data_IF_314992926350
#
_entry.id   IF_314992926350
#
_cell.length_a   1.000
_cell.length_b   1.000
_cell.length_c   1.000
_cell.angle_alpha   90.00
_cell.angle_beta   90.00
_cell.angle_gamma   90.00
#
_symmetry.space_group_name_H-M   'P 1'
#
loop_
_entity.id
_entity.type
_entity.pdbx_description
1 polymer ?
#
# COMPACT_ATOMS: atom_id res chain seq x y z
N UNK A 1 -0.38 19.17 -0.60
CA UNK A 1 0.33 18.65 -1.92
C UNK A 1 -0.84 18.58 -2.98
N UNK A 2 -2.11 17.71 -3.06
CA UNK A 2 -2.92 17.45 -4.20
C UNK A 2 -3.14 19.06 -5.03
N UNK A 3 -4.26 19.68 -4.00
CA UNK A 3 -4.70 20.79 -4.74
C UNK A 3 -3.62 21.85 -4.52
N UNK A 4 -2.76 21.91 -4.41
CA UNK A 4 -1.43 23.09 -3.73
C UNK A 4 -1.64 23.57 -5.48
N UNK A 5 -0.90 25.02 -5.65
CA UNK A 5 -0.48 25.09 -7.04
C UNK A 5 1.42 24.79 -6.85
N UNK A 6 1.83 23.99 -8.02
CA UNK A 6 3.08 24.05 -8.12
C UNK A 6 3.64 22.74 -7.25
N UNK A 7 4.81 22.49 -6.27
CA UNK A 7 5.30 21.16 -5.87
C UNK A 7 5.21 21.18 -4.70
N UNK A 8 4.62 19.98 -4.04
CA UNK A 8 4.89 19.54 -2.96
C UNK A 8 6.01 18.52 -2.78
N UNK A 9 6.76 18.32 -2.09
CA UNK A 9 8.17 17.39 -1.54
C UNK A 9 8.08 16.71 0.10
N UNK A 10 7.64 15.71 0.28
CA UNK A 10 7.69 14.84 1.58
C UNK A 10 9.06 14.41 1.54
N UNK A 11 9.60 14.80 2.53
CA UNK A 11 10.50 13.54 2.79
C UNK A 11 10.91 13.10 4.45
N UNK A 12 10.42 11.44 3.41
CA UNK A 12 10.32 10.76 5.29
C UNK A 12 11.88 10.40 6.08
N UNK A 13 11.89 10.05 7.18
CA UNK A 13 12.84 9.95 8.44
C UNK A 13 13.11 8.37 8.25
N UNK A 14 12.30 7.78 7.72
CA UNK A 14 12.67 5.91 7.44
C UNK A 14 11.28 5.91 6.59
N UNK A 15 11.69 4.23 6.06
CA UNK A 15 10.84 4.04 4.68
C UNK A 15 9.09 3.89 5.65
N UNK A 16 8.06 3.93 4.70
CA UNK A 16 6.75 4.10 5.70
C UNK A 16 6.07 3.34 4.86
N UNK A 17 4.64 2.88 4.76
CA UNK A 17 4.07 2.04 3.89
C UNK A 17 3.56 3.21 3.07
N UNK A 18 3.23 2.46 1.62
CA UNK A 18 3.26 3.26 0.66
C UNK A 18 1.58 3.53 0.02
N UNK A 19 0.67 2.92 0.91
CA UNK A 19 -0.55 2.73 0.33
C UNK A 19 -1.51 3.81 -0.50
N UNK A 20 -1.33 5.30 0.26
CA UNK A 20 -1.50 6.50 -0.26
C UNK A 20 -0.97 6.65 -1.77
N UNK A 21 0.49 6.49 -1.91
CA UNK A 21 1.16 6.69 -3.19
C UNK A 21 0.46 5.91 -4.01
N UNK A 22 0.04 4.29 -3.65
CA UNK A 22 -0.69 3.48 -4.41
C UNK A 22 -1.47 3.96 -5.44
N UNK A 23 -2.26 4.12 -4.07
CA UNK A 23 -4.00 4.46 -4.50
C UNK A 23 -4.17 5.86 -5.22
N UNK A 24 -3.06 7.09 -4.98
CA UNK A 24 -3.09 7.82 -5.71
C UNK A 24 -2.60 7.73 -7.24
N UNK A 25 -1.59 7.44 -7.55
CA UNK A 25 -1.57 6.60 -9.05
C UNK A 25 -2.21 5.50 -9.31
N UNK A 26 -3.49 4.97 -8.65
CA UNK A 26 -4.27 4.18 -9.16
C UNK A 26 -5.29 4.67 -9.76
N UNK A 27 -6.21 6.21 -8.74
CA UNK A 27 -6.51 7.15 -9.47
C UNK A 27 -6.79 8.14 -10.16
N UNK A 28 -5.31 8.21 -11.33
CA UNK A 28 -4.89 9.04 -12.12
C UNK A 28 -3.49 10.39 -11.38
N UNK A 29 -3.98 10.09 -10.36
CA UNK A 29 -2.58 11.46 -9.83
C UNK A 29 -1.54 10.44 -9.88
N UNK A 30 -0.17 11.99 -9.75
CA UNK A 30 0.68 12.03 -10.12
C UNK A 30 1.65 12.14 -9.52
N UNK A 31 2.70 11.20 -8.84
CA UNK A 31 4.00 11.10 -7.68
C UNK A 31 4.77 10.94 -8.04
N UNK A 32 5.73 11.15 -8.06
CA UNK A 32 7.86 10.20 -7.86
C UNK A 32 8.01 10.01 -6.70
N UNK A 33 8.36 8.97 -6.02
CA UNK A 33 9.37 8.60 -5.11
C UNK A 33 10.92 8.30 -5.40
N UNK A 34 11.87 8.80 -4.94
CA UNK A 34 13.36 8.91 -5.34
C UNK A 34 13.91 8.50 -3.67
N UNK A 35 13.87 7.16 -3.14
CA UNK A 35 14.12 7.16 -1.96
C UNK A 35 12.93 7.24 -0.80
N UNK A 36 13.40 7.90 0.10
CA UNK A 36 12.77 8.97 1.44
C UNK A 36 12.18 10.46 0.69
N UNK A 37 12.33 10.44 -0.22
CA UNK A 37 11.74 11.74 -1.07
C UNK A 37 10.44 11.03 -2.13
N UNK A 38 9.21 11.95 -1.26
CA UNK A 38 7.81 11.80 -2.35
C UNK A 38 7.64 13.42 -2.78
N UNK A 39 7.62 13.14 -4.09
CA UNK A 39 7.60 14.34 -4.76
C UNK A 39 5.74 14.85 -5.18
N UNK A 40 5.03 15.34 -5.12
CA UNK A 40 3.21 15.55 -6.03
C UNK A 40 3.53 16.96 -6.36
N UNK A 41 3.14 16.82 -7.63
CA UNK A 41 3.07 18.19 -8.28
C UNK A 41 1.30 18.52 -8.20
N UNK A 42 0.79 19.41 -7.91
CA UNK A 42 -0.65 19.64 -7.94
C UNK A 42 -0.95 21.08 -8.71
N UNK A 43 -2.22 21.96 -9.06
CA UNK A 43 -3.47 20.84 -8.34
C UNK A 43 -3.57 19.47 -9.34
N UNK A 44 -4.36 18.52 -9.21
CA UNK A 44 -4.72 17.20 -9.74
C UNK A 44 -6.01 17.03 -9.85
N UNK A 45 -6.51 16.46 -11.27
CA UNK A 45 -7.74 15.81 -10.79
C UNK A 45 -7.55 14.37 -10.74
N UNK A 46 -8.66 13.75 -10.16
CA UNK A 46 -8.60 12.29 -9.73
C UNK A 46 -9.98 12.01 -10.03
N UNK A 47 -9.83 10.43 -10.86
CA UNK A 47 -11.08 9.75 -11.56
C UNK A 47 -11.49 8.92 -10.26
N UNK A 48 -12.70 8.64 -10.62
CA UNK A 48 -13.20 7.80 -9.73
C UNK A 48 -12.88 6.42 -10.30
N UNK A 49 -12.44 4.87 -9.44
CA UNK A 49 -12.06 3.91 -10.19
C UNK A 49 -12.94 2.61 -9.47
N UNK A 50 -13.02 1.65 -10.00
CA UNK A 50 -13.90 0.31 -9.10
C UNK A 50 -12.46 -0.06 -8.64
N UNK A 51 -12.33 -0.09 -7.21
CA UNK A 51 -11.67 -0.78 -6.12
C UNK A 51 -11.63 -2.31 -5.56
N UNK A 52 -10.88 -3.37 -5.98
CA UNK A 52 -11.27 -4.26 -5.23
C UNK A 52 -9.72 -4.33 -3.71
N UNK A 53 -11.00 -4.37 -3.10
CA UNK A 53 -10.10 -3.82 -1.87
C UNK A 53 -9.23 -5.64 -1.23
N UNK A 54 -8.22 -5.67 -1.00
CA UNK A 54 -7.49 -6.75 -0.53
C UNK A 54 -7.55 -7.29 0.89
N UNK A 55 -7.78 -8.08 1.53
CA UNK A 55 -7.93 -8.33 2.63
C UNK A 55 -6.43 -8.14 3.68
N UNK A 56 -6.97 -7.83 4.58
CA UNK A 56 -5.57 -7.42 5.74
C UNK A 56 -4.63 -8.47 5.73
N UNK A 57 -2.79 -8.57 5.23
CA UNK A 57 -2.21 -9.61 5.81
C UNK A 57 -1.93 -9.48 6.99
N UNK A 58 -2.22 -8.12 8.12
CA UNK A 58 -2.14 -8.44 9.63
C UNK A 58 -3.06 -9.23 10.13
N UNK A 59 -4.36 -9.42 9.57
CA UNK A 59 -4.98 -10.43 10.06
C UNK A 59 -5.12 -11.63 9.56
N UNK A 60 -4.51 -11.62 8.40
CA UNK A 60 -4.30 -13.28 7.65
C UNK A 60 -2.95 -13.65 8.38
N UNK A 61 -2.35 -13.30 9.21
CA UNK A 61 -1.31 -13.26 9.75
C UNK A 61 -1.54 -14.82 10.80
N UNK A 62 -2.44 -14.33 11.87
CA UNK A 62 -2.98 -15.33 12.45
C UNK A 62 -2.88 -16.69 11.91
N UNK A 63 -3.99 -16.73 10.85
CA UNK A 63 -4.24 -17.75 9.93
C UNK A 63 -2.78 -18.35 9.84
N UNK A 64 -1.54 -17.69 9.05
CA UNK A 64 -0.81 -18.61 8.37
C UNK A 64 0.11 -19.25 9.76
N UNK A 65 0.57 -18.41 10.69
CA UNK A 65 0.88 -19.20 12.02
C UNK A 65 -0.10 -20.09 12.29
N UNK A 66 -1.62 -19.98 12.48
CA UNK A 66 -2.01 -21.53 12.87
C UNK A 66 -2.06 -22.30 11.94
N UNK A 67 -1.67 -22.85 10.27
CA UNK A 67 -1.45 -23.37 9.41
C UNK A 67 0.19 -24.16 9.95
N UNK A 68 1.07 -23.04 10.16
CA UNK A 68 2.33 -23.71 10.37
C UNK A 68 2.91 -24.34 11.46
N UNK A 69 1.68 -24.13 13.22
CA UNK A 69 2.16 -25.21 14.15
C UNK A 69 0.87 -25.96 14.53
N UNK A 70 -0.28 -25.55 14.13
CA UNK A 70 -0.60 -26.71 13.81
C UNK A 70 -1.12 -28.39 13.17
N UNK A 71 -0.41 -29.38 13.40
CA UNK A 71 -0.42 -30.24 12.60
C UNK A 71 -1.56 -31.08 11.56
N UNK A 72 -1.02 -31.49 10.27
CA UNK A 72 -2.03 -31.80 9.43
C UNK A 72 -2.90 -30.45 8.93
N UNK A 73 -2.16 -29.45 9.16
CA UNK A 73 -3.64 -28.08 8.59
C UNK A 73 -3.16 -27.71 7.01
N UNK A 74 -4.11 -27.74 6.95
CA UNK A 74 -4.30 -26.98 5.49
C UNK A 74 -5.17 -26.02 5.11
N UNK A 75 -4.32 -24.52 5.06
CA UNK A 75 -5.36 -23.37 4.53
C UNK A 75 -5.14 -22.71 3.32
N UNK A 76 -6.05 -21.98 2.61
CA UNK A 76 -5.56 -20.88 1.30
C UNK A 76 -6.63 -19.70 1.79
N UNK A 77 -5.73 -18.93 2.06
CA UNK A 77 -5.97 -17.47 2.07
C UNK A 77 -6.37 -16.41 0.86
N UNK A 78 -7.58 -16.21 0.64
CA UNK A 78 -8.01 -16.03 -0.93
C UNK A 78 -7.86 -14.23 -0.69
N UNK A 79 -7.23 -13.41 -2.05
CA UNK A 79 -6.84 -12.18 -1.86
C UNK A 79 -6.52 -11.27 -0.85
N UNK A 80 -5.67 -11.31 -0.11
CA UNK A 80 -4.75 -11.29 0.89
C UNK A 80 -3.98 -10.01 0.52
N UNK A 81 -3.51 -9.09 0.32
CA UNK A 81 -2.84 -7.65 0.03
C UNK A 81 -1.38 -8.56 0.61
N UNK A 82 -0.61 -8.26 -0.51
CA UNK A 82 0.99 -8.75 -0.65
C UNK A 82 1.69 -7.59 -0.56
N UNK A 83 1.55 -6.14 -0.28
CA UNK A 83 1.82 -4.90 -0.61
C UNK A 83 3.51 -4.89 0.36
N UNK A 84 4.52 -4.81 -0.27
CA UNK A 84 5.86 -5.46 0.32
C UNK A 84 6.39 -4.55 1.36
N UNK A 85 5.94 -2.86 1.58
CA UNK A 85 5.95 -2.57 3.03
C UNK A 85 5.27 -3.24 4.02
N UNK A 86 4.37 -4.12 3.71
CA UNK A 86 3.77 -5.25 4.77
C UNK A 86 3.54 -6.32 4.97
N UNK A 87 4.52 -7.15 4.19
CA UNK A 87 4.62 -8.70 3.67
C UNK A 87 5.53 -9.25 4.54
N UNK A 88 6.18 -8.88 5.65
CA UNK A 88 7.53 -9.27 6.61
C UNK A 88 7.27 -10.67 7.51
N UNK A 89 5.70 -10.66 7.50
CA UNK A 89 5.31 -12.20 8.11
C UNK A 89 5.32 -13.02 6.78
N UNK A 90 5.69 -13.06 5.83
CA UNK A 90 5.98 -14.07 4.50
C UNK A 90 7.59 -14.15 4.26
#
# INVERSE_FOLDING_TARGET
>A
ALQAKGESVIIEKEYTRNHTEDMLQQFGGHLSVDGKKITVQGPQKLTGQKVVVPGDISSASFWLVAGLIVPNSRLVLQNVGINETRTGII
#
